data_IF_158517933008
#
_entry.id   IF_158517933008
#
_cell.length_a   1.000
_cell.length_b   1.000
_cell.length_c   1.000
_cell.angle_alpha   90.00
_cell.angle_beta   90.00
_cell.angle_gamma   90.00
#
_symmetry.space_group_name_H-M   'P 1'
#
loop_
_entity.id
_entity.type
_entity.pdbx_description
1 polymer ?
#
# COMPACT_ATOMS: atom_id res chain seq x y z
N UNK A 1 -16.90 8.52 6.08
CA UNK A 1 -17.20 7.36 7.23
C UNK A 1 -16.36 6.09 7.08
N UNK A 2 -15.55 5.99 7.86
CA UNK A 2 -14.47 4.72 8.12
C UNK A 2 -15.28 3.56 7.59
N UNK A 3 -14.86 2.96 6.72
CA UNK A 3 -14.93 1.14 6.81
C UNK A 3 -14.32 0.33 7.96
N UNK A 4 -15.02 -0.63 8.12
CA UNK A 4 -14.44 -1.31 8.97
C UNK A 4 -13.78 -2.44 8.17
N UNK A 5 -12.61 -3.43 8.46
CA UNK A 5 -12.00 -4.42 7.56
C UNK A 5 -11.98 -5.48 8.49
N UNK A 6 -11.53 -6.55 7.98
CA UNK A 6 -10.79 -7.68 8.50
C UNK A 6 -9.39 -7.94 7.85
N UNK A 7 -8.71 -8.75 8.96
CA UNK A 7 -7.63 -9.21 8.31
C UNK A 7 -7.41 -9.75 6.84
N UNK A 8 -8.64 -10.32 6.99
CA UNK A 8 -8.44 -11.45 5.03
C UNK A 8 -8.82 -10.87 4.43
N UNK A 9 -9.88 -9.51 4.82
CA UNK A 9 -9.93 -8.50 3.52
C UNK A 9 -9.15 -8.02 3.31
N UNK A 10 -8.15 -7.21 4.05
CA UNK A 10 -6.62 -6.67 3.84
C UNK A 10 -5.98 -8.03 3.08
N UNK A 11 -5.23 -9.24 4.20
CA UNK A 11 -4.88 -10.30 3.01
C UNK A 11 -5.28 -10.52 1.77
N UNK A 12 -6.56 -10.36 1.34
CA UNK A 12 -7.07 -10.41 -0.25
C UNK A 12 -7.02 -9.73 -1.04
N UNK A 13 -6.27 -7.81 -0.54
CA UNK A 13 -5.99 -6.89 -1.15
C UNK A 13 -4.24 -6.53 -0.84
N UNK A 14 -3.55 -7.79 -1.30
CA UNK A 14 -1.79 -7.57 -0.98
C UNK A 14 -1.47 -7.55 -2.05
N UNK A 15 -2.21 -7.11 -2.96
CA UNK A 15 -0.89 -7.06 -4.23
C UNK A 15 -1.86 -5.63 -5.10
N UNK A 16 -0.85 -5.24 -5.78
CA UNK A 16 -0.92 -3.73 -6.55
C UNK A 16 -2.50 -4.15 -7.83
N UNK A 17 -2.38 -5.56 -8.31
CA UNK A 17 -3.72 -5.99 -9.10
C UNK A 17 -4.85 -6.00 -8.38
N UNK A 18 -4.84 -6.28 -7.22
CA UNK A 18 -6.20 -6.37 -6.52
C UNK A 18 -6.55 -5.23 -5.15
N UNK A 19 -6.04 -3.90 -5.72
CA UNK A 19 -5.76 -2.70 -5.02
C UNK A 19 -4.77 -3.26 -3.67
N UNK A 20 -3.86 -2.80 -3.44
CA UNK A 20 -2.76 -3.09 -2.54
C UNK A 20 -2.97 -2.23 -1.21
N UNK A 21 -3.66 -2.62 -0.18
CA UNK A 21 -3.67 -2.30 1.17
C UNK A 21 -2.98 -2.62 2.40
N UNK A 22 -2.14 -2.05 3.19
CA UNK A 22 -1.83 -1.97 4.58
C UNK A 22 -2.52 -1.36 5.48
N UNK A 23 -1.75 -1.73 6.85
CA UNK A 23 -2.43 -1.89 7.84
C UNK A 23 -1.11 -0.64 8.40
N UNK A 24 -1.67 0.36 9.21
CA UNK A 24 -0.82 1.25 9.95
C UNK A 24 -1.16 1.18 11.30
N UNK A 25 -1.30 1.21 12.85
CA UNK A 25 -1.82 1.60 13.89
C UNK A 25 -3.78 1.08 13.39
N UNK A 26 -4.17 -0.17 13.33
CA UNK A 26 -5.32 0.03 12.81
C UNK A 26 -5.74 0.04 11.18
N UNK A 27 -5.48 1.38 11.19
CA UNK A 27 -6.20 2.44 9.74
C UNK A 27 -5.83 1.34 8.50
N UNK A 28 -6.58 1.37 7.95
CA UNK A 28 -6.91 0.53 6.27
C UNK A 28 -6.06 1.76 5.76
N UNK A 29 -4.87 1.40 5.02
CA UNK A 29 -4.46 2.57 3.76
C UNK A 29 -4.67 1.61 2.26
N UNK A 30 -4.97 2.34 1.38
CA UNK A 30 -5.12 2.37 -0.25
C UNK A 30 -3.85 2.59 -0.45
N UNK A 31 -3.14 1.84 -1.41
CA UNK A 31 -1.79 1.93 -1.59
C UNK A 31 -1.19 1.64 -3.22
N UNK A 32 -2.78 0.96 -3.54
CA UNK A 32 -2.73 0.76 -5.01
C UNK A 32 -2.58 1.62 -6.24
N UNK A 33 -3.05 2.97 -5.82
CA UNK A 33 -3.44 3.69 -6.83
C UNK A 33 -1.58 4.43 -6.48
N UNK A 34 -0.61 4.71 -5.37
CA UNK A 34 0.06 5.10 -5.10
C UNK A 34 1.30 4.82 -5.96
N UNK A 35 1.18 3.17 -6.43
CA UNK A 35 1.98 2.32 -6.84
C UNK A 35 2.08 2.30 -7.91
N UNK A 36 0.84 2.33 -8.89
CA UNK A 36 0.40 2.45 -10.17
C UNK A 36 0.70 3.80 -10.63
N UNK A 37 0.14 4.89 -10.16
CA UNK A 37 0.89 6.41 -10.09
C UNK A 37 2.06 6.35 -11.05
N UNK A 38 3.03 6.14 -10.08
CA UNK A 38 4.80 6.05 -10.19
C UNK A 38 4.73 5.01 -10.95
N UNK A 39 4.22 3.82 -11.63
CA UNK A 39 4.57 2.81 -12.69
C UNK A 39 3.65 3.34 -14.00
N UNK A 40 2.78 4.40 -14.01
CA UNK A 40 2.15 4.87 -15.13
C UNK A 40 3.10 6.61 -15.53
N UNK A 41 4.12 6.07 -16.16
CA UNK A 41 4.63 6.90 -17.36
C UNK A 41 3.54 6.28 -18.72
N UNK A 42 3.09 7.86 -19.61
CA UNK A 42 2.19 7.35 -20.29
C UNK A 42 1.92 5.89 -21.34
N UNK A 43 0.79 5.96 -21.30
CA UNK A 43 0.87 4.65 -22.17
C UNK A 43 0.88 5.56 -24.17
N UNK A 44 2.01 5.73 -24.41
CA UNK A 44 1.83 5.67 -26.00
C UNK A 44 1.50 4.72 -26.39
N UNK A 45 0.32 4.27 -27.23
CA UNK A 45 -0.30 3.15 -27.58
C UNK A 45 0.08 2.12 -28.24
N UNK A 46 0.21 0.96 -28.13
CA UNK A 46 0.50 -0.45 -28.72
C UNK A 46 2.28 -0.64 -28.57
N UNK A 47 2.84 -1.10 -27.59
CA UNK A 47 3.70 -2.17 -26.99
C UNK A 47 3.60 -2.38 -26.19
N UNK A 48 2.70 -4.23 -26.08
CA UNK A 48 3.30 -5.45 -25.60
C UNK A 48 4.24 -5.43 -25.11
N UNK A 49 4.68 -5.21 -23.52
CA UNK A 49 5.92 -4.81 -23.46
C UNK A 49 6.02 -6.10 -21.93
N UNK A 50 5.57 -7.59 -22.56
CA UNK A 50 6.05 -8.35 -20.91
C UNK A 50 7.83 -7.90 -21.12
N UNK A 51 8.54 -7.72 -19.99
CA UNK A 51 9.88 -8.40 -19.40
C UNK A 51 10.69 -7.06 -19.76
N UNK A 52 10.83 -6.34 -18.84
CA UNK A 52 12.36 -5.92 -18.08
C UNK A 52 12.06 -5.39 -16.31
N UNK A 53 12.87 -6.73 -15.55
CA UNK A 53 13.09 -6.01 -14.57
C UNK A 53 14.15 -4.92 -14.96
N UNK A 54 13.63 -3.44 -14.00
CA UNK A 54 15.03 -2.62 -13.69
C UNK A 54 14.31 -1.35 -13.43
N UNK A 55 14.55 -0.07 -12.40
CA UNK A 55 14.86 0.99 -12.14
C UNK A 55 13.82 1.82 -12.28
N UNK A 56 12.90 1.89 -11.83
CA UNK A 56 13.37 3.40 -10.54
C UNK A 56 12.38 3.41 -9.45
N UNK A 57 13.22 1.98 -8.52
CA UNK A 57 12.49 1.92 -7.18
C UNK A 57 13.01 2.88 -6.80
N UNK A 58 11.74 3.76 -5.78
CA UNK A 58 11.85 4.37 -4.57
C UNK A 58 13.16 3.42 -4.19
N UNK A 59 14.31 3.15 -3.55
CA UNK A 59 15.34 2.32 -3.22
C UNK A 59 14.27 1.36 -2.00
N UNK A 60 13.62 1.88 -1.34
CA UNK A 60 12.77 0.79 -1.12
C UNK A 60 11.30 0.74 -0.64
N UNK A 61 10.86 1.87 -0.94
CA UNK A 61 9.42 2.02 -1.16
C UNK A 61 8.33 0.95 -2.38
N UNK A 62 8.56 0.58 -2.85
CA UNK A 62 7.74 -0.28 -4.38
C UNK A 62 8.01 -1.88 -3.46
N UNK A 63 8.87 -2.52 -3.35
CA UNK A 63 9.34 -3.61 -2.48
C UNK A 63 8.28 -3.34 -1.09
N UNK A 64 8.95 -2.70 -0.28
CA UNK A 64 8.36 -2.92 0.71
C UNK A 64 6.70 -3.38 0.54
N UNK A 65 6.54 -2.33 -0.20
CA UNK A 65 4.60 -2.14 -0.19
C UNK A 65 4.24 -3.11 -0.67
N UNK A 66 4.83 -4.27 -1.76
CA UNK A 66 4.66 -5.27 -2.12
C UNK A 66 4.53 -6.38 -0.99
N UNK A 67 5.69 -6.29 0.04
CA UNK A 67 6.22 -7.30 0.89
C UNK A 67 5.13 -7.47 1.94
N UNK A 68 4.67 -5.89 2.19
CA UNK A 68 4.09 -5.63 3.42
C UNK A 68 2.20 -5.35 2.97
N UNK A 69 2.27 -5.79 1.80
CA UNK A 69 0.61 -5.25 1.36
C UNK A 69 0.43 -6.86 1.93
N UNK A 70 -1.10 -6.64 2.08
CA UNK A 70 -2.04 -7.37 2.92
C UNK A 70 -1.63 -7.54 4.73
N UNK A 71 -1.04 -6.83 4.70
CA UNK A 71 0.19 -7.01 6.29
C UNK A 71 -0.35 -6.03 7.07
N UNK A 72 0.12 -5.71 8.39
CA UNK A 72 0.57 -4.71 9.26
C UNK A 72 1.99 -4.46 8.80
N UNK A 73 2.10 -3.23 8.58
CA UNK A 73 3.54 -2.77 8.03
C UNK A 73 3.58 -1.65 9.14
N UNK A 74 2.80 -1.39 10.04
CA UNK A 74 3.23 -0.21 11.20
C UNK A 74 4.49 -0.02 11.59
N UNK A 75 5.53 -1.09 12.32
CA UNK A 75 7.12 -1.02 12.34
C UNK A 75 8.11 -1.09 11.05
N UNK A 76 7.78 -1.07 9.85
CA UNK A 76 8.44 -0.60 9.02
C UNK A 76 8.14 0.85 8.36
N UNK A 77 6.78 1.02 8.74
CA UNK A 77 5.99 2.55 8.42
C UNK A 77 7.22 4.16 9.46
N UNK A 78 6.98 3.45 11.22
CA UNK A 78 7.51 4.19 12.08
C UNK A 78 9.05 4.03 11.98
N UNK A 79 9.82 2.84 11.84
CA UNK A 79 11.25 2.73 11.33
C UNK A 79 11.32 3.93 10.49
N UNK A 80 10.48 4.37 9.09
CA UNK A 80 11.38 5.93 8.40
C UNK A 80 10.38 6.80 8.46
N UNK A 81 9.01 6.53 8.60
CA UNK A 81 8.24 8.02 8.37
C UNK A 81 7.49 8.19 10.04
N UNK A 82 7.25 9.17 10.36
CA UNK A 82 6.88 9.87 11.43
C UNK A 82 4.99 10.22 10.88
N UNK A 83 4.50 10.45 12.39
CA UNK A 83 3.09 10.58 12.78
C UNK A 83 2.94 11.98 11.64
N UNK A 84 3.66 12.78 11.34
CA UNK A 84 2.57 14.18 10.43
C UNK A 84 3.13 12.98 9.05
N UNK A 85 4.01 12.62 8.47
CA UNK A 85 3.17 11.97 7.40
C UNK A 85 2.50 11.39 7.14
N UNK A 86 2.08 10.36 8.12
CA UNK A 86 0.41 9.63 8.46
C UNK A 86 -0.41 10.92 8.39
N UNK A 87 -0.60 11.64 9.28
CA UNK A 87 -1.89 12.88 9.12
C UNK A 87 -1.66 13.40 7.90
N UNK A 88 -0.57 13.50 7.41
CA UNK A 88 -0.77 14.45 5.75
C UNK A 88 -1.63 13.24 4.34
N UNK A 89 -1.19 11.93 4.72
CA UNK A 89 -1.59 10.96 4.15
C UNK A 89 -3.10 10.63 4.17
N UNK A 90 -3.36 10.13 5.48
CA UNK A 90 -4.58 9.87 6.33
C UNK A 90 -5.61 9.36 5.75
N UNK A 91 -5.98 11.28 5.64
CA UNK A 91 -7.11 11.79 5.15
C UNK A 91 -7.25 11.30 3.24
N UNK A 92 -6.17 11.28 2.48
CA UNK A 92 -6.48 10.86 1.49
C UNK A 92 -6.37 9.03 1.11
N UNK A 93 -5.51 8.81 1.65
CA UNK A 93 -5.17 7.15 1.49
C UNK A 93 -6.19 6.13 2.95
N UNK A 94 -6.45 6.56 4.00
CA UNK A 94 -7.34 5.64 4.47
C UNK A 94 -8.69 5.83 4.38
N UNK A 95 -8.80 4.07 3.66
CA UNK A 95 -10.45 3.86 3.81
C UNK A 95 -10.66 3.22 4.91
N UNK A 96 -10.59 3.10 5.88
CA UNK A 96 -10.97 2.39 7.14
C UNK A 96 -10.53 1.87 8.56
N UNK A 97 -10.44 1.21 9.15
CA UNK A 97 -9.65 0.48 10.34
C UNK A 97 -10.21 -1.23 10.50
N UNK A 98 -9.11 -1.96 10.94
CA UNK A 98 -9.25 -2.82 11.01
C UNK A 98 -9.95 -3.25 12.70
N UNK A 99 -10.99 -3.94 12.47
CA UNK A 99 -11.47 -4.40 13.79
C UNK A 99 -10.80 -5.95 15.21
N UNK A 100 -9.82 -6.15 13.64
CA UNK A 100 -9.67 -7.54 14.46
C UNK A 100 -8.00 -7.77 14.98
N UNK A 101 -7.83 -6.47 15.51
CA UNK A 101 -5.88 -6.73 15.38
C UNK A 101 -5.64 -7.55 16.54
N UNK A 102 -5.22 -8.97 16.58
CA UNK A 102 -4.95 -9.75 17.05
C UNK A 102 -3.56 -9.70 17.68
N UNK A 103 -4.21 -9.19 19.02
CA UNK A 103 -2.38 -8.60 19.89
C UNK A 103 -1.99 -9.54 20.16
N UNK A 104 -0.73 -9.87 19.36
CA UNK A 104 0.22 -11.49 19.14
C UNK A 104 1.62 -9.97 19.60
#
# INVERSE_FOLDING_TARGET
MSKSFTTNDVKEHGSVEKGLYIIIDNGVYEMGGFVDERMFRPRIAGKHLMDSANSQADPGGAKILKRVGGKDASKQFWKYHNESVLKKYQERLKIGEVKEQAKM
#
